data_IF_979567190943
#
_entry.id   IF_979567190943
#
_cell.length_a   1.000
_cell.length_b   1.000
_cell.length_c   1.000
_cell.angle_alpha   90.00
_cell.angle_beta   90.00
_cell.angle_gamma   90.00
#
_symmetry.space_group_name_H-M   'P 1'
#
loop_
_entity.id
_entity.type
_entity.pdbx_description
1 polymer ?
#
# COMPACT_ATOMS: atom_id res chain seq x y z
N UNK A 1 -0.28 21.86 -19.42
CA UNK A 1 -0.53 21.03 -18.19
C UNK A 1 0.08 20.96 -17.12
N UNK A 2 -0.73 20.67 -15.57
CA UNK A 2 0.47 21.14 -14.59
C UNK A 2 1.26 19.96 -14.97
N UNK A 3 2.65 20.00 -14.62
CA UNK A 3 3.51 18.61 -14.31
C UNK A 3 3.32 18.05 -12.99
N UNK A 4 2.54 16.80 -12.98
CA UNK A 4 2.71 16.12 -12.03
C UNK A 4 4.28 15.30 -11.24
N UNK A 5 4.85 15.56 -10.35
CA UNK A 5 6.07 14.88 -10.04
C UNK A 5 5.68 13.53 -8.79
N UNK A 6 6.77 12.47 -9.38
CA UNK A 6 6.38 11.54 -8.07
C UNK A 6 7.90 11.21 -7.75
N UNK A 7 7.87 10.73 -6.45
CA UNK A 7 9.16 10.72 -5.92
C UNK A 7 8.30 8.88 -5.28
N UNK A 8 9.25 8.01 -5.73
CA UNK A 8 9.28 6.71 -5.36
C UNK A 8 10.54 6.64 -4.01
N UNK A 9 10.05 6.18 -3.00
CA UNK A 9 11.04 5.81 -1.72
C UNK A 9 11.19 4.79 -0.99
N UNK A 10 11.91 4.17 -0.64
CA UNK A 10 12.03 2.78 0.33
C UNK A 10 12.24 3.51 1.34
N UNK A 11 11.30 3.16 2.98
CA UNK A 11 12.22 3.77 4.22
C UNK A 11 11.88 3.04 5.06
N UNK A 12 12.66 2.58 6.37
CA UNK A 12 12.41 1.45 7.36
C UNK A 12 11.31 1.88 8.15
N UNK A 13 10.08 1.02 8.55
CA UNK A 13 8.89 0.83 8.86
C UNK A 13 9.02 1.91 9.95
N UNK A 14 10.21 2.11 10.92
CA UNK A 14 9.64 3.24 11.77
C UNK A 14 9.69 4.58 11.73
N UNK A 15 9.69 4.80 10.28
CA UNK A 15 9.66 6.29 9.64
C UNK A 15 8.62 6.49 8.85
N UNK A 16 7.95 5.35 8.61
CA UNK A 16 6.49 5.48 8.29
C UNK A 16 5.68 6.37 9.22
N UNK A 17 4.82 7.41 7.98
CA UNK A 17 3.27 7.70 9.05
C UNK A 17 2.79 7.35 9.90
N UNK A 18 2.55 5.89 9.91
CA UNK A 18 2.01 4.88 10.62
C UNK A 18 2.13 3.30 10.09
N UNK A 19 1.84 2.28 10.86
CA UNK A 19 2.33 1.15 10.72
C UNK A 19 1.76 0.52 9.19
N UNK A 20 2.44 0.61 7.89
CA UNK A 20 1.68 0.27 6.89
C UNK A 20 2.85 -0.55 5.92
N UNK A 21 2.52 -1.29 5.08
CA UNK A 21 3.57 -2.12 4.03
C UNK A 21 3.69 -0.68 3.04
N UNK A 22 2.85 0.32 2.38
CA UNK A 22 2.75 1.33 1.89
C UNK A 22 1.98 2.41 2.13
N UNK A 23 2.38 3.73 1.22
CA UNK A 23 1.51 4.85 1.44
C UNK A 23 1.89 5.38 0.42
N UNK A 24 0.86 6.77 0.48
CA UNK A 24 1.22 8.00 -0.86
C UNK A 24 0.65 8.51 -0.04
N UNK A 25 1.44 10.25 -0.12
CA UNK A 25 0.98 11.38 -0.04
C UNK A 25 1.28 12.77 -0.90
N UNK A 26 0.52 13.86 -1.20
CA UNK A 26 1.00 14.81 -1.56
C UNK A 26 2.03 16.26 -0.53
N UNK A 27 3.12 16.10 -1.29
CA UNK A 27 3.93 17.25 -0.76
C UNK A 27 4.20 18.74 -1.45
N UNK A 28 4.55 19.87 -0.82
CA UNK A 28 5.49 20.62 -1.80
C UNK A 28 6.11 20.54 -3.19
N UNK A 29 6.31 19.68 -3.36
CA UNK A 29 7.22 19.10 -4.68
C UNK A 29 6.60 18.07 -5.65
N UNK A 30 5.22 17.98 -5.11
CA UNK A 30 4.68 16.82 -5.56
C UNK A 30 4.03 15.53 -4.95
N UNK A 31 4.27 14.42 -5.25
CA UNK A 31 3.81 13.23 -4.83
C UNK A 31 4.92 12.21 -4.36
N UNK A 32 4.56 11.59 -3.18
CA UNK A 32 5.82 10.62 -2.39
C UNK A 32 5.01 9.53 -2.30
N UNK A 33 5.95 8.51 -3.06
CA UNK A 33 5.08 7.00 -2.68
C UNK A 33 5.79 6.54 -2.33
N UNK A 34 5.59 5.79 -0.88
CA UNK A 34 6.37 5.16 -0.17
C UNK A 34 6.26 3.95 0.35
N UNK A 35 7.15 2.92 0.07
CA UNK A 35 7.36 1.18 0.61
C UNK A 35 8.11 1.43 1.87
N UNK A 36 7.53 0.76 3.05
CA UNK A 36 8.78 0.07 3.75
C UNK A 36 9.22 -0.82 3.49
N UNK A 37 10.39 -0.63 4.26
CA UNK A 37 11.49 -1.61 3.97
C UNK A 37 11.14 -2.63 4.13
N UNK A 38 11.17 -3.96 3.52
CA UNK A 38 10.92 -5.54 3.21
C UNK A 38 11.86 -6.10 3.76
N UNK A 39 12.99 -5.97 3.63
CA UNK A 39 14.44 -6.68 3.12
C UNK A 39 14.43 -7.63 1.90
N UNK A 40 13.44 -6.91 1.22
CA UNK A 40 13.58 -7.79 0.17
C UNK A 40 13.11 -6.85 -1.24
N UNK A 41 14.02 -6.56 -2.15
CA UNK A 41 13.90 -5.41 -3.20
C UNK A 41 12.56 -5.73 -4.22
N UNK A 42 12.53 -7.48 -4.28
CA UNK A 42 11.11 -7.61 -5.24
C UNK A 42 10.09 -7.34 -4.54
N UNK A 43 9.99 -7.25 -3.15
CA UNK A 43 8.47 -7.15 -2.13
C UNK A 43 8.54 -5.22 -2.31
N UNK A 44 10.08 -5.13 -2.23
CA UNK A 44 9.61 -3.38 -2.01
C UNK A 44 9.17 -2.37 -3.47
N UNK A 45 9.46 -3.19 -4.35
CA UNK A 45 8.90 -2.71 -5.98
C UNK A 45 7.82 -2.86 -6.13
N UNK A 46 7.28 -4.39 -5.70
CA UNK A 46 5.53 -4.80 -6.01
C UNK A 46 4.87 -3.72 -5.19
N UNK A 47 5.29 -3.34 -3.80
CA UNK A 47 4.93 -2.12 -3.10
C UNK A 47 4.44 -1.03 -3.37
N UNK A 48 5.74 -0.66 -4.30
CA UNK A 48 5.64 0.46 -4.50
C UNK A 48 4.75 0.85 -6.19
N UNK A 49 4.86 -0.23 -7.02
CA UNK A 49 4.07 -0.19 -7.78
C UNK A 49 2.23 -0.57 -7.24
N UNK A 50 2.43 -0.93 -6.37
CA UNK A 50 0.65 -1.28 -5.66
C UNK A 50 0.47 0.33 -5.31
N UNK A 51 0.98 0.90 -4.88
CA UNK A 51 0.81 2.61 -4.20
C UNK A 51 0.42 3.40 -5.46
N UNK A 52 1.61 3.14 -6.14
CA UNK A 52 1.64 4.09 -7.62
C UNK A 52 0.30 3.84 -8.37
N UNK A 53 0.11 2.77 -8.68
CA UNK A 53 -1.44 2.27 -9.83
C UNK A 53 -2.50 2.66 -8.94
N UNK A 54 -2.76 2.45 -7.58
CA UNK A 54 -3.83 3.13 -6.93
C UNK A 54 -4.07 4.59 -6.78
N UNK A 55 -2.73 5.50 -6.30
CA UNK A 55 -2.51 6.63 -6.58
C UNK A 55 -3.02 7.36 -7.78
N UNK A 56 -2.53 6.44 -9.39
CA UNK A 56 -2.72 6.84 -10.43
C UNK A 56 -4.20 7.33 -10.82
N UNK A 57 -4.89 5.57 -10.64
CA UNK A 57 -6.54 5.61 -10.79
C UNK A 57 -7.11 6.66 -9.86
N UNK A 58 -6.80 6.85 -8.48
CA UNK A 58 -7.87 7.80 -7.75
C UNK A 58 -7.52 8.82 -8.35
N UNK A 59 -6.64 9.20 -8.28
CA UNK A 59 -6.09 10.66 -9.19
C UNK A 59 -7.21 10.78 -10.62
N UNK A 60 -6.95 9.90 -11.47
CA UNK A 60 -7.73 10.19 -12.68
C UNK A 60 -9.30 9.89 -12.67
N UNK A 61 -9.76 9.16 -11.22
CA UNK A 61 -11.42 9.24 -10.94
C UNK A 61 -11.75 10.11 -9.97
N UNK A 62 -10.89 11.39 -9.25
CA UNK A 62 -11.23 12.61 -8.76
C UNK A 62 -11.65 11.92 -7.18
N UNK A 63 -10.78 10.82 -6.91
CA UNK A 63 -10.83 10.40 -5.70
C UNK A 63 -9.68 11.08 -4.79
N UNK A 64 -10.19 12.39 -3.83
CA UNK A 64 -9.36 13.49 -2.79
C UNK A 64 -8.47 12.43 -2.26
N UNK A 65 -7.19 12.38 -2.06
CA UNK A 65 -6.21 12.01 -0.81
C UNK A 65 -6.79 12.14 0.76
N UNK A 66 -7.55 13.55 1.02
CA UNK A 66 -7.97 13.54 2.04
C UNK A 66 -9.37 12.90 2.47
N UNK A 67 -10.15 11.86 1.49
CA UNK A 67 -11.11 11.48 1.98
C UNK A 67 -10.29 9.65 1.66
N UNK A 68 -9.40 9.52 0.90
CA UNK A 68 -8.59 7.74 1.46
C UNK A 68 -8.22 8.29 3.24
N UNK A 69 -7.30 9.10 3.10
CA UNK A 69 -6.82 9.60 4.55
C UNK A 69 -7.70 9.72 5.59
N UNK A 70 -8.77 10.59 5.72
CA UNK A 70 -9.79 10.07 6.79
C UNK A 70 -10.46 8.74 6.96
N UNK A 71 -10.62 7.66 5.33
CA UNK A 71 -11.58 6.19 5.74
C UNK A 71 -10.27 5.65 6.26
N UNK A 72 -9.32 5.77 5.93
CA UNK A 72 -7.92 4.76 6.22
C UNK A 72 -7.88 5.13 7.92
N UNK A 73 -7.83 6.29 8.26
CA UNK A 73 -7.81 6.48 9.86
C UNK A 73 -8.93 6.01 10.41
N UNK A 74 -10.15 5.86 10.15
CA UNK A 74 -11.56 5.55 10.67
C UNK A 74 -11.15 3.91 10.58
N UNK A 75 -10.77 3.69 9.84
CA UNK A 75 -11.01 1.73 9.72
C UNK A 75 -9.70 1.31 10.16
N UNK A 76 -8.64 2.27 10.78
CA UNK A 76 -7.58 1.45 11.65
C UNK A 76 -8.20 1.66 12.96
N UNK A 77 -8.60 3.00 13.30
CA UNK A 77 -9.60 3.00 14.69
C UNK A 77 -10.25 2.28 15.49
N UNK A 78 -10.90 2.21 14.06
CA UNK A 78 -12.09 1.12 14.39
C UNK A 78 -11.48 -0.54 14.56
N UNK A 79 -10.68 -0.49 13.65
CA UNK A 79 -10.03 -2.27 13.89
C UNK A 79 -9.54 -2.30 15.06
N UNK A 80 -8.71 -1.19 15.98
CA UNK A 80 -7.67 -1.00 17.28
C UNK A 80 -9.25 -1.32 18.28
N UNK A 81 -10.42 -0.80 17.83
CA UNK A 81 -12.06 -1.57 18.95
C UNK A 81 -12.03 -3.00 18.89
N UNK A 82 -11.55 -3.89 17.83
CA UNK A 82 -11.74 -5.08 17.18
C UNK A 82 -12.79 -5.77 16.43
N UNK A 83 -13.20 -4.16 15.95
CA UNK A 83 -14.01 -4.42 14.50
C UNK A 83 -13.18 -4.83 13.04
N UNK A 84 -14.04 -5.36 12.28
CA UNK A 84 -13.01 -5.81 11.31
C UNK A 84 -11.89 -6.79 11.14
N UNK A 85 -12.17 -7.58 11.87
CA UNK A 85 -11.27 -8.59 12.22
C UNK A 85 -10.73 -9.19 11.01
N UNK A 86 -11.13 -9.75 10.54
CA UNK A 86 -11.01 -10.30 9.28
C UNK A 86 -10.70 -9.56 8.10
N UNK A 87 -10.25 -8.26 8.06
CA UNK A 87 -10.30 -7.34 6.79
C UNK A 87 -8.56 -7.10 6.63
N UNK A 88 -8.07 -7.34 5.87
CA UNK A 88 -6.58 -7.20 6.08
C UNK A 88 -6.55 -5.84 6.30
N UNK A 89 -6.98 -4.71 5.49
CA UNK A 89 -6.26 -3.28 5.59
C UNK A 89 -7.45 -2.58 4.71
N UNK A 90 -7.79 -1.32 4.88
CA UNK A 90 -8.53 -0.34 4.44
C UNK A 90 -9.54 -0.48 3.07
N UNK A 91 -8.59 -0.89 1.91
CA UNK A 91 -8.78 -0.68 0.74
C UNK A 91 -9.68 -2.20 0.46
N UNK A 92 -9.17 -3.38 1.29
CA UNK A 92 -9.85 -3.89 1.45
C UNK A 92 -11.63 -4.48 1.76
N UNK A 93 -12.02 -3.37 2.57
CA UNK A 93 -13.28 -2.68 3.16
C UNK A 93 -14.38 -2.27 2.38
N UNK A 94 -15.73 -2.74 2.22
CA UNK A 94 -16.41 -2.70 1.11
C UNK A 94 -17.25 -1.25 0.77
N UNK A 95 -16.50 -0.39 1.79
CA UNK A 95 -16.85 0.58 1.69
C UNK A 95 -15.69 2.02 1.67
N UNK A 96 -14.55 1.02 1.31
CA UNK A 96 -13.43 2.13 1.12
C UNK A 96 -13.53 3.20 -0.06
N UNK A 97 -13.71 4.45 -0.39
CA UNK A 97 -13.66 5.34 -1.69
C UNK A 97 -12.95 5.01 -2.80
N UNK A 98 -12.04 4.19 -2.41
CA UNK A 98 -10.90 3.46 -3.20
C UNK A 98 -11.03 2.19 -3.65
N UNK A 99 -11.53 1.41 -3.20
CA UNK A 99 -11.76 -0.12 -3.21
C UNK A 99 -11.17 -0.17 -4.74
N UNK A 100 -12.24 -0.09 -5.69
CA UNK A 100 -11.90 -0.53 -7.02
C UNK A 100 -10.39 -0.07 -7.65
N UNK A 101 -9.65 1.15 -7.32
CA UNK A 101 -8.44 1.31 -7.76
C UNK A 101 -7.55 0.43 -6.89
N UNK A 102 -7.61 -0.07 -5.63
CA UNK A 102 -7.10 -1.08 -4.71
C UNK A 102 -6.90 -2.37 -5.33
N UNK A 103 -8.11 -2.83 -5.95
CA UNK A 103 -8.70 -4.53 -6.81
C UNK A 103 -7.76 -3.95 -7.86
N UNK A 104 -7.51 -2.87 -8.67
CA UNK A 104 -6.91 -3.02 -10.08
C UNK A 104 -5.03 -3.10 -9.08
N UNK A 105 -5.04 -2.39 -8.76
CA UNK A 105 -3.47 -2.60 -7.97
C UNK A 105 -3.16 -3.85 -7.78
N UNK A 106 -4.01 -4.62 -6.35
CA UNK A 106 -3.63 -5.92 -6.37
C UNK A 106 -3.62 -7.06 -7.45
N UNK A 107 -4.49 -6.45 -8.77
CA UNK A 107 -4.40 -7.31 -10.28
C UNK A 107 -2.75 -7.46 -10.78
N UNK A 108 -2.13 -5.73 -10.96
CA UNK A 108 -1.04 -5.22 -11.64
C UNK A 108 0.29 -6.15 -10.30
N UNK A 109 -0.23 -6.08 -9.20
CA UNK A 109 0.72 -6.62 -8.34
C UNK A 109 1.00 -8.15 -8.35
N UNK A 110 0.08 -8.87 -8.59
CA UNK A 110 0.03 -10.15 -8.87
C UNK A 110 0.65 -10.85 -9.73
N UNK A 111 0.34 -10.13 -11.13
CA UNK A 111 0.90 -10.25 -12.42
C UNK A 111 2.31 -10.05 -12.66
N UNK A 112 2.96 -8.84 -11.82
CA UNK A 112 4.48 -8.74 -11.43
C UNK A 112 4.78 -10.09 -10.29
N UNK A 113 4.16 -9.67 -9.68
CA UNK A 113 4.66 -10.82 -8.40
C UNK A 113 4.93 -12.15 -9.07
N UNK A 114 4.14 -12.81 -9.31
CA UNK A 114 4.46 -13.81 -10.86
C UNK A 114 5.72 -13.97 -11.82
N UNK A 115 5.80 -12.78 -12.99
CA UNK A 115 7.09 -12.25 -13.60
C UNK A 115 8.23 -12.57 -12.65
N UNK A 116 8.21 -12.18 -11.52
CA UNK A 116 9.29 -12.13 -10.38
C UNK A 116 9.42 -13.59 -9.61
N UNK A 117 8.65 -14.44 -9.94
CA UNK A 117 8.80 -15.50 -9.34
C UNK A 117 8.67 -15.46 -7.61
N UNK A 118 8.06 -14.54 -7.28
CA UNK A 118 7.60 -14.17 -5.83
C UNK A 118 6.05 -14.56 -5.74
N UNK A 119 5.68 -15.20 -4.11
CA UNK A 119 4.48 -14.50 -3.93
C UNK A 119 3.42 -13.44 -3.88
N UNK A 120 2.23 -13.02 -3.92
CA UNK A 120 2.18 -11.96 -3.97
C UNK A 120 2.03 -11.39 -2.79
N UNK A 121 2.32 -10.12 -2.28
CA UNK A 121 2.60 -9.14 -0.81
C UNK A 121 1.18 -9.36 -0.42
N UNK A 122 1.26 -9.55 0.71
CA UNK A 122 -0.19 -9.55 1.83
C UNK A 122 0.00 -7.90 2.35
N UNK A 123 -0.74 -6.83 1.66
CA UNK A 123 -0.73 -5.79 1.97
C UNK A 123 -1.29 -5.49 3.30
N UNK A 124 -0.86 -4.55 3.89
CA UNK A 124 -1.37 -4.07 5.00
C UNK A 124 -0.68 -3.99 6.39
N UNK A 125 -0.75 -3.88 7.91
CA UNK A 125 -0.16 -3.55 8.79
C UNK A 125 1.00 -4.67 8.72
N UNK A 126 2.04 -3.60 8.83
CA UNK A 126 3.97 -4.77 9.09
C UNK A 126 3.39 -5.21 10.46
N UNK A 127 3.91 -6.38 10.56
CA UNK A 127 3.49 -6.93 12.09
C UNK A 127 5.20 -7.82 11.75
N UNK A 128 5.86 -7.87 12.84
CA UNK A 128 7.12 -8.36 12.74
C UNK A 128 7.16 -9.89 12.52
N UNK A 129 6.01 -10.55 12.49
CA UNK A 129 5.83 -11.91 11.64
C UNK A 129 6.14 -11.83 10.38
N UNK A 130 5.53 -10.35 9.53
CA UNK A 130 5.54 -10.43 8.01
C UNK A 130 7.18 -10.39 7.86
N UNK A 131 7.87 -9.25 8.54
CA UNK A 131 9.49 -9.63 8.39
C UNK A 131 9.94 -10.53 8.37
N UNK A 132 9.63 -11.47 9.22
CA UNK A 132 10.16 -12.74 9.55
C UNK A 132 10.00 -14.18 8.34
N UNK A 133 8.75 -13.67 7.87
CA UNK A 133 8.25 -14.93 6.81
C UNK A 133 9.03 -14.73 5.05
N UNK A 134 9.03 -13.03 5.21
CA UNK A 134 9.75 -12.84 4.09
C UNK A 134 11.39 -12.99 4.11
N UNK A 135 12.09 -13.03 4.72
CA UNK A 135 13.60 -13.03 5.50
C UNK A 135 13.73 -14.61 5.16
N UNK A 136 12.84 -15.45 5.17
CA UNK A 136 12.97 -17.35 4.84
C UNK A 136 12.79 -17.58 3.57
N UNK A 137 12.46 -17.18 2.76
CA UNK A 137 12.19 -17.41 1.50
C UNK A 137 10.99 -18.18 1.24
N UNK A 138 10.28 -18.53 2.15
CA UNK A 138 9.24 -19.97 1.94
C UNK A 138 8.31 -19.53 1.05
N UNK A 139 8.24 -19.41 0.11
CA UNK A 139 7.37 -19.64 -0.80
C UNK A 139 7.30 -20.40 -2.13
N UNK A 140 8.06 -21.82 -2.18
CA UNK A 140 7.65 -22.38 -3.25
C UNK A 140 6.32 -23.10 -3.52
#
# INVERSE_FOLDING_TARGET
MKKNHYKLVIQPPKKMRYPTTGDYYKTKNGWTIVGADLKNPDYNFLTLIHEFVELYLTQRRGILEPKIKKFDEWFEREKGRGRFKKILGPGWHPKAPYRKEHLVALKVEKLLAKELGVSQLKQGKIEDKTLNKIKKGFFN
#
